data_IF_460115455466
#
_entry.id   IF_460115455466
#
_cell.length_a   1.000
_cell.length_b   1.000
_cell.length_c   1.000
_cell.angle_alpha   90.00
_cell.angle_beta   90.00
_cell.angle_gamma   90.00
#
_symmetry.space_group_name_H-M   'P 1'
#
loop_
_entity.id
_entity.type
_entity.pdbx_description
1 polymer ?
#
# COMPACT_ATOMS: atom_id res chain seq x y z
N UNK A 1 15.13 -15.51 13.16
CA UNK A 1 14.05 -16.64 14.07
C UNK A 1 12.62 -15.64 13.94
N UNK A 2 11.71 -15.47 13.24
CA UNK A 2 10.55 -14.67 13.05
C UNK A 2 10.04 -14.62 14.07
N UNK A 3 9.65 -14.14 15.21
CA UNK A 3 8.47 -13.99 16.16
C UNK A 3 7.08 -14.19 15.60
N UNK A 4 6.76 -15.09 16.05
CA UNK A 4 5.36 -15.51 15.67
C UNK A 4 4.35 -14.30 15.52
N UNK A 5 4.40 -13.58 16.71
CA UNK A 5 3.84 -12.36 16.83
C UNK A 5 3.71 -11.56 15.58
N UNK A 6 4.69 -11.47 15.18
CA UNK A 6 5.23 -10.37 14.15
C UNK A 6 4.35 -10.84 12.90
N UNK A 7 4.16 -12.09 12.76
CA UNK A 7 3.75 -12.73 11.23
C UNK A 7 2.39 -12.53 11.19
N UNK A 8 1.51 -12.38 12.69
CA UNK A 8 0.08 -12.66 12.85
C UNK A 8 0.24 -11.15 12.46
N UNK A 9 0.79 -10.00 12.99
CA UNK A 9 0.75 -8.50 12.74
C UNK A 9 0.73 -8.48 11.42
N UNK A 10 1.59 -9.19 10.53
CA UNK A 10 1.81 -8.38 8.84
C UNK A 10 0.56 -9.27 8.04
N UNK A 11 0.11 -10.54 8.67
CA UNK A 11 -0.89 -11.03 8.44
C UNK A 11 -1.88 -10.28 8.43
N UNK A 12 -2.43 -9.48 9.48
CA UNK A 12 -3.57 -8.70 9.77
C UNK A 12 -3.33 -6.98 8.77
N UNK A 13 -2.19 -6.93 8.97
CA UNK A 13 -2.03 -5.66 8.18
C UNK A 13 -2.35 -6.01 6.53
N UNK A 14 -1.58 -6.85 6.21
CA UNK A 14 -2.29 -7.52 4.99
C UNK A 14 -3.90 -7.41 4.28
N UNK A 15 -4.39 -8.39 5.34
CA UNK A 15 -6.05 -8.09 5.01
C UNK A 15 -6.72 -6.70 5.30
N UNK A 16 -6.18 -6.45 6.23
CA UNK A 16 -6.67 -5.02 6.74
C UNK A 16 -6.49 -3.82 5.46
N UNK A 17 -5.50 -4.24 4.88
CA UNK A 17 -5.42 -3.05 3.79
C UNK A 17 -6.02 -3.40 2.40
N UNK A 18 -6.71 -4.41 2.57
CA UNK A 18 -7.66 -4.10 1.32
C UNK A 18 -8.22 -3.07 0.46
N UNK A 19 -9.12 -2.46 1.53
CA UNK A 19 -9.77 -1.37 1.78
C UNK A 19 -8.98 -0.08 0.69
N UNK A 20 -8.11 -0.30 1.38
CA UNK A 20 -7.13 1.04 0.48
C UNK A 20 -6.43 0.69 -0.35
N UNK A 21 -6.22 -0.68 -0.55
CA UNK A 21 -5.57 -0.79 -1.92
C UNK A 21 -6.61 -0.94 -3.04
N UNK A 22 -7.92 -1.02 -3.04
CA UNK A 22 -9.03 -1.33 -3.31
C UNK A 22 -9.03 0.08 -4.09
N UNK A 23 -9.32 1.15 -2.92
CA UNK A 23 -9.22 2.51 -3.13
C UNK A 23 -8.02 3.04 -3.99
N UNK A 24 -7.12 2.83 -4.01
CA UNK A 24 -5.88 2.81 -4.79
C UNK A 24 -6.39 2.90 -6.59
N UNK A 25 -6.44 1.32 -6.04
CA UNK A 25 -6.39 0.73 -7.82
C UNK A 25 -7.75 1.25 -8.73
N UNK A 26 -9.30 1.59 -8.02
CA UNK A 26 -10.13 2.15 -8.48
C UNK A 26 -9.58 3.43 -8.72
N UNK A 27 -9.54 4.40 -8.02
CA UNK A 27 -9.28 5.42 -8.17
C UNK A 27 -8.61 6.01 -9.35
N UNK A 28 -7.59 5.37 -9.49
CA UNK A 28 -6.25 5.41 -10.37
C UNK A 28 -6.52 4.77 -11.71
N UNK A 29 -7.14 3.66 -11.84
CA UNK A 29 -7.53 3.37 -13.36
C UNK A 29 -8.21 4.06 -14.22
N UNK A 30 -7.88 4.88 -14.55
CA UNK A 30 -8.32 5.81 -15.20
C UNK A 30 -7.47 6.44 -16.16
N UNK A 31 -7.94 7.27 -17.51
CA UNK A 31 -7.48 6.86 -18.79
C UNK A 31 -5.72 8.62 -18.59
N UNK A 32 -5.17 8.37 -19.11
CA UNK A 32 -3.89 9.74 -18.84
C UNK A 32 -4.52 10.97 -18.90
N UNK A 33 -4.23 11.89 -17.78
CA UNK A 33 -4.92 13.63 -17.64
C UNK A 33 -6.19 13.60 -17.36
N UNK A 34 -6.52 12.32 -16.97
CA UNK A 34 -8.15 11.78 -16.30
C UNK A 34 -8.14 12.42 -14.98
N UNK A 35 -8.95 13.11 -14.17
CA UNK A 35 -9.12 13.29 -13.09
C UNK A 35 -9.33 11.75 -11.90
N UNK A 36 -8.97 11.71 -11.00
CA UNK A 36 -8.93 10.56 -10.36
C UNK A 36 -10.77 10.14 -10.62
N UNK A 37 -10.80 9.11 -10.36
CA UNK A 37 -11.91 8.21 -10.46
C UNK A 37 -12.68 8.18 -9.25
N UNK A 38 -13.58 9.51 -8.28
CA UNK A 38 -14.05 8.66 -7.50
C UNK A 38 -15.67 8.38 -7.40
N UNK A 39 -16.37 8.41 -8.42
CA UNK A 39 -17.87 8.15 -9.01
C UNK A 39 -18.33 6.90 -9.58
N UNK A 40 -18.65 6.42 -9.08
CA UNK A 40 -19.78 5.06 -10.13
C UNK A 40 -19.77 5.42 -11.74
N UNK A 41 -19.02 4.50 -12.19
CA UNK A 41 -19.38 4.52 -13.88
C UNK A 41 -20.68 4.37 -14.34
N UNK A 42 -21.59 3.23 -13.77
CA UNK A 42 -23.28 3.17 -13.62
C UNK A 42 -24.12 4.58 -13.41
N UNK A 43 -23.96 4.72 -11.75
CA UNK A 43 -25.00 5.28 -11.57
C UNK A 43 -24.46 6.67 -10.54
N UNK A 44 -23.56 7.49 -10.84
CA UNK A 44 -22.69 8.50 -10.47
C UNK A 44 -22.39 8.59 -9.50
N UNK A 45 -22.85 7.75 -8.33
CA UNK A 45 -22.35 8.47 -6.65
C UNK A 45 -21.15 8.05 -6.65
N UNK A 46 -21.10 8.54 -5.66
CA UNK A 46 -19.48 8.40 -4.78
C UNK A 46 -19.38 7.47 -3.78
N UNK A 47 -18.27 6.82 -4.75
CA UNK A 47 -17.82 5.16 -4.32
C UNK A 47 -16.32 5.47 -3.15
N UNK A 48 -15.80 6.10 -3.93
CA UNK A 48 -14.38 5.94 -2.98
C UNK A 48 -14.19 7.44 -2.89
N UNK A 49 -13.56 7.53 -1.38
CA UNK A 49 -13.62 9.00 -0.87
C UNK A 49 -11.61 8.95 -1.35
N UNK A 50 -11.27 9.88 -2.36
CA UNK A 50 -10.15 10.60 -2.42
C UNK A 50 -9.28 11.20 -1.91
N UNK A 51 -8.42 11.16 -0.77
CA UNK A 51 -7.64 12.29 0.16
C UNK A 51 -6.20 12.37 0.19
N UNK A 52 -5.79 13.49 0.47
CA UNK A 52 -3.99 13.72 0.44
C UNK A 52 -3.32 13.37 -1.41
N UNK A 53 -3.51 14.30 -2.22
CA UNK A 53 -3.39 14.11 -3.25
C UNK A 53 -3.30 12.65 -4.50
N UNK A 54 -4.39 11.54 -3.46
CA UNK A 54 -4.58 10.57 -4.43
C UNK A 54 -3.94 8.93 -3.79
N UNK A 55 -2.78 9.51 -2.60
CA UNK A 55 -2.38 8.49 -1.95
C UNK A 55 -3.41 7.90 -0.84
N UNK A 56 -4.02 8.38 -0.24
CA UNK A 56 -5.61 8.07 0.65
C UNK A 56 -7.11 7.76 0.07
N UNK A 57 -6.86 6.91 -0.47
CA UNK A 57 -7.86 6.07 -0.79
C UNK A 57 -8.78 5.09 -0.64
N UNK A 58 -9.80 4.85 0.21
CA UNK A 58 -10.59 4.28 0.65
C UNK A 58 -12.00 3.50 -0.25
N UNK A 59 -12.03 2.48 -0.90
CA UNK A 59 -12.66 1.25 -1.52
C UNK A 59 -13.84 0.67 -0.62
N UNK A 60 -15.48 0.64 -0.79
CA UNK A 60 -16.11 -0.54 -0.39
C UNK A 60 -15.92 -1.83 -0.31
N UNK A 61 -15.69 -2.70 0.78
CA UNK A 61 -14.84 -4.38 0.80
C UNK A 61 -15.13 -5.05 -0.25
N UNK A 62 -17.26 -4.72 -0.52
CA UNK A 62 -17.33 -5.90 -1.46
C UNK A 62 -16.77 -5.33 -2.79
N UNK A 63 -15.59 -4.57 -3.19
CA UNK A 63 -15.17 -3.70 -4.43
C UNK A 63 -16.70 -3.32 -5.20
N UNK A 64 -18.13 -3.30 -4.66
CA UNK A 64 -18.79 -2.85 -5.16
C UNK A 64 -19.84 -1.58 -5.06
N UNK A 65 -20.80 -1.02 -6.11
CA UNK A 65 -21.36 0.37 -5.62
C UNK A 65 -22.12 -0.09 -4.33
N UNK A 66 -22.42 0.87 -3.75
CA UNK A 66 -23.60 0.29 -2.72
C UNK A 66 -24.95 0.44 -2.85
N UNK A 67 -25.19 1.60 -4.15
CA UNK A 67 -26.39 1.90 -4.59
C UNK A 67 -26.88 0.57 -5.56
N UNK A 68 -26.13 1.09 -7.04
CA UNK A 68 -26.31 -0.12 -8.10
C UNK A 68 -25.79 -1.39 -8.11
N UNK A 69 -25.13 -2.04 -7.23
CA UNK A 69 -24.69 -3.11 -6.82
C UNK A 69 -23.40 -3.46 -7.99
N UNK A 70 -23.28 -2.39 -9.20
CA UNK A 70 -22.31 -2.62 -9.78
C UNK A 70 -20.87 -3.06 -9.35
N UNK A 71 -19.67 -3.98 -10.46
CA UNK A 71 -18.80 -4.21 -9.73
C UNK A 71 -17.69 -3.18 -9.82
N UNK A 72 -17.04 -2.19 -9.32
CA UNK A 72 -16.30 -1.02 -9.21
C UNK A 72 -14.58 -1.65 -9.18
N UNK A 73 -14.25 -2.29 -8.76
CA UNK A 73 -12.91 -2.97 -8.74
C UNK A 73 -12.38 -4.08 -9.06
N UNK A 74 -11.45 -4.76 -8.50
CA UNK A 74 -10.92 -5.98 -8.68
C UNK A 74 -11.75 -6.87 -7.64
N UNK A 75 -11.67 -8.47 -7.66
CA UNK A 75 -12.56 -9.20 -7.04
C UNK A 75 -12.26 -9.30 -5.62
N UNK A 76 -12.97 -9.14 -4.66
CA UNK A 76 -13.31 -8.87 -3.44
C UNK A 76 -12.03 -10.03 -2.88
N UNK A 77 -11.41 -9.75 -1.85
CA UNK A 77 -10.72 -10.52 -1.50
C UNK A 77 -9.11 -10.39 -2.09
N UNK A 78 -8.96 -10.45 -3.58
CA UNK A 78 -7.99 -10.55 -4.11
C UNK A 78 -6.90 -10.17 -3.63
N UNK A 79 -6.86 -8.35 -3.46
CA UNK A 79 -5.55 -7.52 -2.96
C UNK A 79 -5.66 -7.86 -1.88
N UNK A 80 -6.32 -8.23 -0.82
CA UNK A 80 -6.15 -9.03 0.88
C UNK A 80 -5.30 -10.03 0.64
N UNK A 81 -5.89 -10.66 0.37
CA UNK A 81 -5.22 -12.32 0.07
C UNK A 81 -3.50 -12.05 -0.43
N UNK A 82 -3.08 -11.36 -1.44
CA UNK A 82 -2.05 -10.72 -2.38
C UNK A 82 -1.37 -10.29 -1.11
N UNK A 83 -1.72 -9.07 -0.49
CA UNK A 83 -1.19 -8.17 0.54
C UNK A 83 -0.40 -9.24 1.70
N UNK A 84 -1.29 -10.12 1.65
CA UNK A 84 -1.38 -10.89 3.64
C UNK A 84 0.10 -12.08 2.73
N UNK A 85 0.09 -12.48 1.85
CA UNK A 85 0.64 -13.38 1.30
C UNK A 85 2.42 -12.85 1.55
N UNK A 86 2.11 -11.69 0.33
CA UNK A 86 3.73 -10.85 -0.02
C UNK A 86 4.33 -10.40 2.02
N UNK A 87 3.27 -10.15 2.53
CA UNK A 87 4.16 -9.38 3.61
C UNK A 87 4.09 -10.50 4.92
N UNK A 88 3.58 -11.86 5.09
CA UNK A 88 4.22 -12.91 5.34
C UNK A 88 5.35 -13.60 4.65
N UNK A 89 5.71 -13.48 3.33
CA UNK A 89 6.94 -14.01 3.09
C UNK A 89 7.83 -13.29 3.62
N UNK A 90 7.87 -11.78 3.45
CA UNK A 90 8.67 -10.74 3.41
C UNK A 90 9.03 -10.71 5.12
N UNK A 91 8.27 -11.13 6.11
CA UNK A 91 8.40 -11.28 7.41
C UNK A 91 9.69 -12.20 7.79
N UNK A 92 9.17 -13.48 6.90
CA UNK A 92 10.47 -14.49 6.99
C UNK A 92 11.24 -14.44 6.55
N UNK A 93 11.59 -13.72 5.23
CA UNK A 93 12.71 -13.46 4.86
C UNK A 93 13.35 -12.30 5.21
N UNK A 94 12.50 -11.76 5.95
CA UNK A 94 13.48 -10.49 6.65
C UNK A 94 13.87 -9.95 7.51
N UNK A 95 15.08 -9.96 8.54
CA UNK A 95 15.57 -10.57 10.19
C UNK A 95 15.76 -8.73 10.74
N UNK A 96 15.97 -7.44 9.43
CA UNK A 96 15.36 -6.32 10.42
C UNK A 96 14.01 -5.96 9.95
N UNK A 97 14.00 -4.95 11.66
CA UNK A 97 12.25 -4.50 11.40
C UNK A 97 12.51 -2.92 10.76
N UNK A 98 13.28 -2.44 10.48
CA UNK A 98 13.46 -1.52 9.53
C UNK A 98 13.08 -1.49 7.96
N UNK A 99 14.30 -3.09 7.58
CA UNK A 99 14.33 -3.13 6.32
C UNK A 99 12.62 -3.65 5.83
N UNK A 100 12.05 -4.93 7.09
CA UNK A 100 10.82 -4.90 6.26
C UNK A 100 9.99 -4.09 6.47
N UNK A 101 9.45 -2.84 7.12
CA UNK A 101 8.67 -1.78 7.25
C UNK A 101 8.85 -1.21 5.58
N UNK A 102 10.33 -0.92 5.34
CA UNK A 102 10.68 -0.45 3.99
C UNK A 102 10.18 -1.49 3.10
N UNK A 103 10.12 -2.81 2.45
CA UNK A 103 9.41 -3.50 1.78
C UNK A 103 7.93 -3.58 2.00
N UNK A 104 7.45 -3.89 3.40
CA UNK A 104 6.46 -3.85 3.57
C UNK A 104 5.55 -2.81 2.65
N UNK A 105 5.85 -1.74 2.79
CA UNK A 105 5.54 -0.24 2.33
C UNK A 105 5.59 -0.40 0.80
N UNK A 106 6.75 -0.51 0.26
CA UNK A 106 6.64 -0.59 -1.25
C UNK A 106 6.20 -1.82 -1.88
N UNK A 107 5.91 -3.04 -1.33
CA UNK A 107 5.11 -4.05 -1.51
C UNK A 107 3.56 -3.96 -1.75
N UNK A 108 2.79 -3.37 -1.02
CA UNK A 108 1.72 -2.53 -1.15
C UNK A 108 1.08 -1.65 -1.70
N UNK A 109 2.29 -0.67 -1.94
CA UNK A 109 1.97 0.37 -2.89
C UNK A 109 2.45 -0.64 -4.63
N UNK A 110 2.96 -1.08 -4.76
CA UNK A 110 3.54 -2.24 -5.62
C UNK A 110 3.00 -3.04 -6.03
N UNK A 111 1.94 -3.25 -5.33
CA UNK A 111 0.59 -4.65 -5.70
C UNK A 111 -0.57 -3.42 -5.86
N UNK A 112 -0.50 -2.06 -5.27
CA UNK A 112 -1.48 -1.57 -5.90
C UNK A 112 -1.34 -0.97 -7.65
N UNK A 113 0.38 -0.48 -7.76
CA UNK A 113 0.61 -0.25 -9.16
C UNK A 113 1.00 -1.25 -10.10
N UNK A 114 0.96 -2.56 -9.62
CA UNK A 114 0.52 -3.43 -11.01
C UNK A 114 -1.03 -3.87 -11.01
N UNK A 115 -2.05 -3.79 -9.98
CA UNK A 115 -3.17 -3.90 -10.35
C UNK A 115 -3.50 -2.86 -11.63
N UNK A 116 -3.26 -1.31 -11.05
CA UNK A 116 -2.95 -0.45 -12.01
C UNK A 116 -2.77 -0.64 -13.39
N UNK A 117 -1.47 -0.92 -13.68
CA UNK A 117 -0.86 -1.38 -15.23
C UNK A 117 -1.49 -2.55 -15.44
N UNK A 118 -1.90 -3.47 -15.39
CA UNK A 118 -3.34 -4.16 -15.85
C UNK A 118 -4.54 -3.58 -16.14
N UNK A 119 -4.70 -2.94 -15.49
CA UNK A 119 -5.91 -2.25 -15.62
C UNK A 119 -6.13 -1.17 -16.90
N UNK A 120 -5.01 -0.56 -16.76
CA UNK A 120 -4.83 0.58 -17.82
C UNK A 120 -3.79 0.94 -18.40
N UNK A 121 -2.72 -0.34 -18.18
CA UNK A 121 -0.99 0.09 -18.80
C UNK A 121 -0.53 1.08 -18.81
N UNK A 122 -0.59 1.79 -17.12
CA UNK A 122 0.08 3.33 -16.57
C UNK A 122 0.38 2.58 -15.13
N UNK A 123 1.30 3.09 -14.99
CA UNK A 123 2.37 3.44 -13.24
C UNK A 123 1.56 4.97 -13.00
N UNK A 124 0.94 5.09 -12.23
CA UNK A 124 0.99 6.78 -11.53
C UNK A 124 2.16 7.51 -10.72
N UNK A 125 2.71 8.27 -11.30
CA UNK A 125 3.79 8.84 -10.73
C UNK A 125 3.84 9.02 -9.56
N UNK A 126 2.14 9.79 -9.02
CA UNK A 126 2.73 9.72 -7.55
C UNK A 126 2.82 8.68 -6.30
N UNK A 127 2.09 7.52 -6.91
CA UNK A 127 2.40 5.91 -6.13
C UNK A 127 3.81 5.94 -6.28
N UNK A 128 4.29 5.74 -7.27
CA UNK A 128 5.89 5.90 -8.02
C UNK A 128 6.87 6.01 -6.57
N UNK A 129 6.51 7.68 -7.02
CA UNK A 129 7.15 8.62 -6.33
C UNK A 129 7.11 8.49 -4.07
N UNK A 130 5.97 8.00 -4.01
CA UNK A 130 5.68 7.40 -2.42
C UNK A 130 6.10 6.23 -2.31
N UNK A 131 6.29 5.04 -3.24
CA UNK A 131 6.77 3.88 -2.99
C UNK A 131 8.52 3.96 -2.78
N UNK A 132 9.16 5.01 -3.41
CA UNK A 132 10.50 5.30 -3.76
C UNK A 132 11.21 5.95 -2.53
N UNK A 133 10.08 7.29 -1.69
CA UNK A 133 10.65 7.57 -0.62
C UNK A 133 10.00 6.76 1.10
N UNK A 134 9.30 5.44 1.16
CA UNK A 134 9.13 4.79 1.98
C UNK A 134 10.74 4.07 1.54
N UNK A 135 10.49 3.46 0.61
CA UNK A 135 12.07 2.57 0.18
C UNK A 135 13.19 3.01 1.02
N UNK A 136 13.57 4.41 0.19
CA UNK A 136 14.60 5.28 1.20
C UNK A 136 14.56 5.78 2.42
N UNK A 137 13.29 6.49 2.31
CA UNK A 137 13.44 6.81 4.03
C UNK A 137 13.10 6.35 5.27
N UNK A 138 12.66 5.27 5.06
CA UNK A 138 12.15 4.42 6.16
C UNK A 138 13.84 3.25 6.48
N UNK A 139 14.94 3.47 6.18
CA UNK A 139 15.79 2.58 6.08
C UNK A 139 17.05 3.63 6.95
N UNK A 140 16.94 5.08 6.14
CA UNK A 140 17.72 6.29 6.01
C UNK A 140 17.31 6.62 7.80
N UNK A 141 16.08 6.97 7.87
CA UNK A 141 15.63 7.42 9.72
C UNK A 141 16.22 6.30 10.57
N UNK A 142 16.15 5.23 10.24
CA UNK A 142 16.49 4.22 10.94
C UNK A 142 18.23 4.50 11.71
N UNK A 143 18.80 4.65 10.51
CA UNK A 143 20.27 4.71 10.58
C UNK A 143 20.61 6.21 11.34
N UNK A 144 20.30 7.30 11.33
CA UNK A 144 20.04 8.37 12.07
C UNK A 144 19.92 8.04 13.39
N UNK A 145 18.73 7.35 13.60
CA UNK A 145 18.11 7.16 15.06
C UNK A 145 18.83 5.95 15.81
N UNK A 146 19.85 4.88 15.02
CA UNK A 146 20.34 4.22 15.78
C UNK A 146 22.19 5.06 16.12
N UNK A 147 22.75 5.85 15.33
CA UNK A 147 23.57 6.59 14.88
C UNK A 147 23.99 7.20 16.43
N UNK A 148 23.43 6.76 17.62
CA UNK A 148 23.15 7.98 18.77
C UNK A 148 24.61 8.22 19.21
N UNK A 149 25.55 9.45 19.79
CA UNK A 149 26.60 9.58 19.40
C UNK A 149 27.71 8.73 20.63
N UNK A 150 28.28 8.10 20.66
CA UNK A 150 29.03 7.24 21.10
C UNK A 150 30.58 8.15 21.43
N UNK A 151 30.42 9.50 21.46
CA UNK A 151 31.81 10.03 21.12
C UNK A 151 31.72 10.66 22.31
N UNK A 152 31.42 10.09 23.54
CA UNK A 152 31.72 10.20 24.85
C UNK A 152 32.23 9.75 25.63
N UNK A 153 33.43 9.14 25.54
CA UNK A 153 34.53 8.64 26.15
C UNK A 153 35.93 9.65 25.89
N UNK A 154 36.29 10.64 26.89
CA UNK A 154 37.86 10.96 26.95
C UNK A 154 38.84 9.55 27.48
N UNK A 155 39.46 9.25 26.27
CA UNK A 155 40.69 8.38 26.68
C UNK A 155 41.77 8.70 28.58
N UNK A 156 41.41 8.16 28.93
CA UNK A 156 42.06 8.64 30.67
C UNK A 156 44.14 8.38 29.98
#
# INVERSE_FOLDING_TARGET
MALPDLTVVLLALGLLSGPWLGGLVVAHSVAYRQPLRQHCPVCGVVTVDVTRGGVLAAAPPDARCRQCRSPTGPAPGLLEVVAAAVLCLLAVATPSVWVLAAWSWTALLGIALAFIDVAVLRLPDVLTIAAGLGSLGLPGVAAVATDSPRTAAPAT
#
